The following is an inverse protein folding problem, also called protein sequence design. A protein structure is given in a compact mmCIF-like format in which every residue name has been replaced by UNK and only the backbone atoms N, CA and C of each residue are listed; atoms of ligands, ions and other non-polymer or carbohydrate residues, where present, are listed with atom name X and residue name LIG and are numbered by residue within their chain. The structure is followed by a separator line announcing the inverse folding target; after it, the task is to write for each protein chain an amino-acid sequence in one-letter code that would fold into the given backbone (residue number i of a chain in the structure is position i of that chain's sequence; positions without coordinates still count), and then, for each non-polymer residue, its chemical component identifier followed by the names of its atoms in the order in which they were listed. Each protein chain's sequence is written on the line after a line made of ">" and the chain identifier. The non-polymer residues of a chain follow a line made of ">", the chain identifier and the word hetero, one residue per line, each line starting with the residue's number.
data_IF_470775541138
#
_entry.id   IF_470775541138
#
_cell.length_a   1.000
_cell.length_b   1.000
_cell.length_c   1.000
_cell.angle_alpha   90.00
_cell.angle_beta   90.00
_cell.angle_gamma   90.00
#
_symmetry.space_group_name_H-M   'P 1'
#
loop_
_entity.id
_entity.type
_entity.pdbx_description
1 polymer ?
#
# COMPACT_ATOMS: atom_id res chain seq x y z
N UNK A 1 4.37 -29.31 21.73
CA UNK A 1 3.83 -29.12 21.83
C UNK A 1 3.90 -28.03 21.48
N UNK A 2 3.75 -28.39 21.00
CA UNK A 2 4.02 -28.11 21.25
C UNK A 2 3.93 -26.98 21.09
N UNK A 3 3.78 -27.76 20.78
CA UNK A 3 3.92 -26.41 19.89
C UNK A 3 3.56 -25.78 19.28
N UNK A 4 3.77 -26.45 19.40
CA UNK A 4 3.49 -25.90 19.35
C UNK A 4 3.35 -25.24 18.58
N UNK A 5 3.25 -25.80 18.72
CA UNK A 5 3.44 -25.14 18.64
C UNK A 5 3.50 -24.23 18.12
N UNK A 6 3.88 -24.71 17.72
CA UNK A 6 3.88 -24.27 17.69
C UNK A 6 4.66 -23.60 17.09
N UNK A 7 5.11 -23.87 16.87
CA UNK A 7 5.87 -23.36 16.61
C UNK A 7 5.98 -22.19 16.29
N UNK A 8 6.18 -21.69 15.92
CA UNK A 8 6.21 -20.36 16.14
C UNK A 8 5.29 -19.99 17.07
N UNK A 9 5.05 -19.99 17.05
CA UNK A 9 4.16 -20.22 17.52
C UNK A 9 4.01 -19.00 18.19
N UNK A 10 4.69 -18.54 19.11
CA UNK A 10 4.68 -17.28 19.95
C UNK A 10 4.09 -15.79 18.70
N UNK A 11 5.09 -15.98 17.88
CA UNK A 11 4.95 -15.06 16.38
C UNK A 11 3.88 -15.13 16.15
N UNK A 12 2.49 -15.97 15.74
CA UNK A 12 0.57 -16.10 15.65
C UNK A 12 0.33 -15.43 16.54
N UNK A 13 0.44 -15.70 17.50
CA UNK A 13 -0.10 -15.12 18.50
C UNK A 13 0.11 -13.58 18.83
N UNK A 14 0.85 -13.42 18.65
CA UNK A 14 1.61 -12.08 19.13
C UNK A 14 0.19 -11.14 18.11
N UNK A 15 0.73 -11.58 16.97
CA UNK A 15 0.32 -11.10 16.04
C UNK A 15 -1.19 -10.49 15.46
N UNK A 16 -1.63 -11.80 16.23
CA UNK A 16 -3.28 -12.02 16.00
C UNK A 16 -3.57 -10.95 17.01
N UNK A 17 -2.98 -10.57 18.37
CA UNK A 17 -3.28 -9.72 19.65
C UNK A 17 -3.13 -8.32 18.98
N UNK A 18 -1.95 -7.89 18.19
CA UNK A 18 -1.63 -6.61 17.84
C UNK A 18 -2.95 -6.28 16.65
N UNK A 19 -2.94 -7.14 15.64
CA UNK A 19 -4.11 -6.81 14.43
C UNK A 19 -5.36 -6.55 15.03
N UNK A 20 -5.91 -7.26 15.54
CA UNK A 20 -7.13 -6.94 16.50
C UNK A 20 -7.37 -6.44 17.12
N UNK A 21 -7.75 -6.04 17.80
CA UNK A 21 -8.81 -5.34 18.26
C UNK A 21 -9.62 -6.09 17.95
N UNK A 22 -10.60 -7.42 18.16
CA UNK A 22 -11.43 -7.46 17.86
C UNK A 22 -11.55 -8.76 18.83
N UNK A 23 -12.30 -8.94 19.67
CA UNK A 23 -12.12 -9.73 20.34
C UNK A 23 -13.64 -10.53 20.33
N UNK A 24 -14.62 -10.01 19.24
CA UNK A 24 -15.27 -10.97 19.02
C UNK A 24 -14.56 -12.47 17.35
N UNK A 25 -13.16 -12.45 17.73
CA UNK A 25 -12.99 -13.22 16.63
C UNK A 25 -13.06 -13.06 15.27
N UNK A 26 -13.88 -12.14 15.12
CA UNK A 26 -13.99 -12.00 13.63
C UNK A 26 -13.06 -11.12 12.90
N UNK A 27 -12.42 -10.43 13.53
CA UNK A 27 -10.80 -9.82 12.94
C UNK A 27 -9.88 -10.77 13.03
N UNK A 28 -9.36 -11.04 11.55
CA UNK A 28 -8.17 -11.92 11.53
C UNK A 28 -7.03 -10.93 10.97
N UNK A 29 -5.80 -10.70 11.74
CA UNK A 29 -4.47 -10.20 11.09
C UNK A 29 -4.75 -10.52 9.44
N UNK A 30 -4.48 -9.49 8.77
CA UNK A 30 -3.91 -9.72 7.42
C UNK A 30 -2.76 -10.46 7.23
N UNK A 31 -2.58 -11.34 6.10
CA UNK A 31 -1.15 -12.34 5.82
C UNK A 31 -0.15 -11.28 5.61
N UNK A 32 0.93 -11.46 6.06
CA UNK A 32 2.22 -11.14 6.21
C UNK A 32 2.90 -11.54 4.73
N UNK A 33 2.66 -11.07 4.06
CA UNK A 33 3.04 -10.93 2.36
C UNK A 33 3.63 -9.94 1.67
N UNK A 34 4.42 -10.25 1.04
CA UNK A 34 4.76 -9.02 0.59
C UNK A 34 3.88 -8.35 -0.59
N UNK A 35 2.91 -9.43 -1.11
CA UNK A 35 1.35 -9.14 -2.02
C UNK A 35 0.95 -8.03 -0.99
N UNK A 36 0.58 -8.18 -0.26
CA UNK A 36 -0.01 -7.60 1.15
C UNK A 36 0.29 -6.16 1.18
N UNK A 37 1.38 -5.93 1.68
CA UNK A 37 2.19 -5.04 1.64
C UNK A 37 2.37 -3.89 0.50
N UNK A 38 2.78 -4.33 -1.04
CA UNK A 38 2.26 -3.83 -1.93
C UNK A 38 1.22 -3.42 -2.24
N UNK A 39 -0.37 -3.98 -1.92
CA UNK A 39 -1.25 -3.57 -2.44
C UNK A 39 -1.51 -2.51 -1.03
N UNK A 40 -1.08 -2.56 -0.06
CA UNK A 40 -1.38 -1.66 0.99
C UNK A 40 -0.77 -0.31 0.89
N UNK A 41 0.32 -0.19 0.22
CA UNK A 41 1.38 0.95 -0.79
C UNK A 41 0.41 1.62 -1.91
N UNK A 42 -0.24 1.06 -2.84
CA UNK A 42 -1.03 0.90 -3.44
C UNK A 42 -2.22 1.91 -3.35
N UNK A 43 -2.64 1.16 -2.21
CA UNK A 43 -4.10 1.93 -2.05
C UNK A 43 -3.99 3.10 -1.38
N UNK A 44 -2.62 3.48 -0.36
CA UNK A 44 -2.36 4.70 0.18
C UNK A 44 -2.32 5.86 -1.25
N UNK A 45 -1.33 5.54 -2.31
CA UNK A 45 -0.90 5.89 -3.50
C UNK A 45 -2.19 6.30 -3.73
N UNK A 46 -3.50 5.96 -3.82
CA UNK A 46 -4.82 5.84 -4.71
C UNK A 46 -4.98 6.76 -3.75
N UNK A 47 -5.00 7.02 -2.38
CA UNK A 47 -5.65 7.93 -1.67
C UNK A 47 -5.06 9.13 -2.19
N UNK A 48 -3.77 9.44 -1.94
CA UNK A 48 -3.49 10.49 -1.82
C UNK A 48 -3.34 10.68 -3.56
N UNK A 49 -3.44 10.35 -4.31
CA UNK A 49 -4.01 10.61 -6.00
C UNK A 49 -5.19 11.12 -5.71
N UNK A 50 -5.90 11.15 -4.63
CA UNK A 50 -7.22 11.20 -4.83
C UNK A 50 -8.55 10.73 -6.18
N UNK A 51 -7.97 9.37 -5.83
CA UNK A 51 -8.75 8.65 -6.47
C UNK A 51 -9.50 7.46 -5.70
N UNK A 52 -9.33 7.99 -4.75
CA UNK A 52 -10.39 6.66 -3.78
C UNK A 52 -9.93 7.63 -2.54
N UNK A 53 -11.53 7.82 -2.14
CA UNK A 53 -11.83 8.71 -0.95
C UNK A 53 -11.17 7.75 0.39
N UNK A 54 -10.57 8.71 1.62
CA UNK A 54 -10.38 8.46 2.80
C UNK A 54 -11.26 8.22 3.52
N UNK A 55 -10.95 6.13 3.80
CA UNK A 55 -12.51 5.33 4.81
C UNK A 55 -12.96 6.17 5.87
N UNK A 56 -11.96 6.98 6.64
CA UNK A 56 -11.99 7.84 8.15
C UNK A 56 -12.59 8.60 7.53
N UNK A 57 -12.36 9.66 6.78
CA UNK A 57 -12.93 11.24 6.27
C UNK A 57 -14.08 11.13 5.54
N UNK A 58 -13.89 10.23 4.93
CA UNK A 58 -14.84 10.31 3.60
C UNK A 58 -14.45 11.14 2.47
N UNK A 59 -13.45 11.84 2.77
CA UNK A 59 -12.77 12.84 1.93
C UNK A 59 -11.62 12.36 1.04
N UNK A 60 -12.09 13.07 -0.09
CA UNK A 60 -10.86 13.00 -1.43
C UNK A 60 -9.29 13.79 -0.70
N UNK A 61 -8.29 12.78 -1.13
CA UNK A 61 -7.08 13.93 -0.49
C UNK A 61 -6.92 14.03 -2.08
N UNK A 62 -5.62 15.46 -2.09
CA UNK A 62 -5.29 15.31 -2.95
C UNK A 62 -3.89 15.96 -2.81
N UNK A 63 -2.91 14.83 -2.85
CA UNK A 63 -1.79 15.36 -2.10
C UNK A 63 -0.48 14.93 -3.13
N UNK A 64 0.05 14.98 -4.10
CA UNK A 64 0.90 15.29 -4.94
C UNK A 64 2.40 14.49 -4.20
N UNK A 65 2.89 15.51 -3.48
CA UNK A 65 4.06 14.71 -2.84
C UNK A 65 3.75 13.39 -1.76
N UNK A 66 2.72 13.32 -1.11
CA UNK A 66 2.31 12.15 -0.52
C UNK A 66 2.06 11.06 -1.45
N UNK A 67 2.08 11.22 -2.44
CA UNK A 67 1.56 10.54 -3.42
C UNK A 67 3.04 9.71 -4.20
N UNK A 68 3.85 10.99 -4.54
CA UNK A 68 5.33 10.61 -4.56
C UNK A 68 5.97 9.75 -3.51
N UNK A 69 5.75 10.02 -2.18
CA UNK A 69 6.60 9.18 -1.38
C UNK A 69 6.11 7.59 -1.29
N UNK A 70 4.84 7.67 -2.02
CA UNK A 70 4.40 6.08 -1.90
C UNK A 70 4.97 5.44 -2.66
N UNK A 71 4.95 6.36 -4.31
CA UNK A 71 5.59 5.51 -5.39
C UNK A 71 6.92 5.39 -5.41
N UNK A 72 7.65 6.06 -4.76
CA UNK A 72 9.18 6.33 -4.30
C UNK A 72 9.41 5.41 -3.38
N UNK A 73 8.49 4.70 -2.61
CA UNK A 73 8.68 3.33 -1.51
C UNK A 73 8.47 2.57 -2.56
N UNK A 74 7.52 2.23 -3.12
CA UNK A 74 7.47 0.81 -3.79
C UNK A 74 8.67 1.04 -5.05
N UNK A 75 8.99 1.72 -5.45
CA UNK A 75 10.67 1.84 -6.30
C UNK A 75 11.57 1.13 -5.26
N UNK A 76 11.42 1.73 -3.71
CA UNK A 76 12.33 1.33 -2.97
C UNK A 76 12.30 -0.02 -2.78
N UNK A 77 11.55 -0.52 -2.15
CA UNK A 77 10.79 -1.51 -2.17
C UNK A 77 11.58 -2.59 -2.96
N UNK A 78 10.91 -2.27 -4.25
CA UNK A 78 11.43 -3.51 -5.31
C UNK A 78 12.85 -3.44 -5.47
N UNK A 79 14.04 -2.25 -5.50
CA UNK A 79 15.28 -2.65 -5.03
C UNK A 79 15.69 -3.44 -3.70
N UNK A 80 15.10 -3.20 -2.82
CA UNK A 80 15.54 -4.24 -1.49
C UNK A 80 15.10 -5.43 -1.52
N UNK A 81 14.20 -5.66 -2.26
CA UNK A 81 12.91 -7.23 -2.53
C UNK A 81 14.25 -7.98 -3.37
N UNK A 82 15.21 -7.14 -4.56
CA UNK A 82 16.16 -7.81 -5.51
C UNK A 82 15.81 -9.41 -5.36
N UNK A 83 15.77 -10.20 -6.38
CA UNK A 83 16.20 -11.39 -5.89
C UNK A 83 15.86 -12.62 -5.11
N UNK A 84 14.48 -11.90 -4.05
CA UNK A 84 13.52 -12.44 -3.24
C UNK A 84 12.29 -12.46 -3.76
N UNK A 85 12.00 -12.53 -4.50
CA UNK A 85 10.68 -12.31 -5.29
C UNK A 85 10.27 -12.95 -5.82
N UNK A 86 9.13 -13.70 -5.75
CA UNK A 86 8.20 -14.75 -6.86
C UNK A 86 8.32 -13.81 -8.49
N UNK A 87 7.86 -14.87 -9.43
CA UNK A 87 7.76 -14.15 -10.53
C UNK A 87 6.38 -13.32 -10.56
N UNK A 88 5.12 -13.80 -9.97
CA UNK A 88 3.63 -13.16 -9.75
C UNK A 88 4.11 -11.96 -9.10
N UNK A 89 4.82 -11.93 -8.08
CA UNK A 89 5.37 -10.79 -6.92
C UNK A 89 6.05 -9.57 -8.04
N UNK A 90 7.39 -9.93 -8.78
CA UNK A 90 7.15 -9.04 -9.72
C UNK A 90 6.82 -8.47 -10.80
N UNK A 91 6.03 -9.17 -11.07
CA UNK A 91 5.04 -8.65 -11.91
C UNK A 91 3.97 -7.55 -11.28
N UNK A 92 3.21 -8.05 -10.61
CA UNK A 92 2.40 -7.44 -9.65
C UNK A 92 3.09 -5.85 -9.22
N UNK A 93 4.68 -5.70 -9.05
CA UNK A 93 5.18 -4.34 -8.58
C UNK A 93 5.09 -3.58 -9.58
N UNK A 94 5.39 -4.18 -10.94
CA UNK A 94 6.07 -3.80 -11.65
C UNK A 94 4.61 -2.56 -12.20
N UNK A 95 3.30 -3.63 -12.40
CA UNK A 95 2.37 -2.80 -12.96
C UNK A 95 1.70 -2.16 -11.88
N UNK A 96 1.68 -2.16 -10.99
CA UNK A 96 1.68 -1.23 -9.95
C UNK A 96 2.16 0.31 -9.44
N UNK A 97 3.46 -0.35 -10.06
CA UNK A 97 4.67 1.18 -10.21
C UNK A 97 3.94 1.93 -11.67
N UNK A 98 4.01 0.93 -12.59
CA UNK A 98 3.38 1.71 -14.08
C UNK A 98 2.09 2.60 -13.71
N UNK A 99 0.97 1.80 -13.35
CA UNK A 99 -0.21 2.56 -13.15
C UNK A 99 -0.05 3.42 -12.23
N UNK A 100 0.76 3.50 -10.95
CA UNK A 100 0.80 4.98 -10.02
C UNK A 100 1.27 5.94 -11.18
N UNK A 101 2.58 5.91 -11.64
CA UNK A 101 3.22 7.02 -12.88
C UNK A 101 2.53 7.75 -13.41
N UNK A 102 1.72 6.73 -14.19
CA UNK A 102 0.54 7.10 -15.11
C UNK A 102 0.02 8.48 -14.45
N UNK A 103 -0.81 7.58 -13.28
CA UNK A 103 -2.07 8.53 -12.62
C UNK A 103 -1.49 9.83 -12.08
N UNK A 104 0.09 9.72 -11.86
CA UNK A 104 0.40 10.82 -10.55
C UNK A 104 0.91 11.56 -12.50
N UNK A 105 1.10 11.05 -13.06
CA UNK A 105 1.55 12.35 -14.20
C UNK A 105 -0.03 12.94 -14.97
N UNK A 106 -0.89 12.24 -14.58
CA UNK A 106 -2.17 12.79 -15.02
C UNK A 106 -2.37 13.99 -13.74
N UNK A 107 -2.45 13.17 -12.88
CA UNK A 107 -2.72 14.82 -11.59
C UNK A 107 -2.01 15.75 -11.66
N UNK A 108 -0.23 15.63 -11.88
CA UNK A 108 -0.02 16.76 -12.05
C UNK A 108 -0.17 17.42 -13.29
N UNK A 109 -0.68 16.91 -14.62
CA UNK A 109 -1.13 17.53 -15.37
C UNK A 109 -2.29 18.16 -15.07
N UNK A 110 -3.27 18.18 -14.47
CA UNK A 110 -4.48 18.51 -13.97
C UNK A 110 -4.07 20.14 -13.18
N UNK A 111 -3.37 19.48 -12.01
CA UNK A 111 -2.82 20.30 -11.37
C UNK A 111 -2.06 21.78 -11.83
N UNK A 112 -0.97 21.47 -13.14
CA UNK A 112 -0.88 22.55 -14.00
C UNK A 112 -1.86 23.23 -14.40
N UNK A 113 -2.56 22.42 -14.81
CA UNK A 113 -4.12 23.16 -15.47
C UNK A 113 -4.75 23.99 -15.15
N UNK A 114 -5.41 23.64 -14.08
CA UNK A 114 -6.08 24.38 -12.64
C UNK A 114 -5.54 25.58 -12.07
N UNK A 115 -4.03 25.08 -11.63
CA UNK A 115 -3.47 26.68 -11.90
C UNK A 115 -2.68 27.77 -12.72
N UNK A 116 -3.07 27.39 -13.89
CA UNK A 116 -2.52 28.51 -14.74
C UNK A 116 -3.56 29.29 -14.72
N UNK A 117 -3.32 30.92 -14.83
CA UNK A 117 -4.37 31.80 -14.50
C UNK A 117 -5.43 32.26 -15.30
N UNK A 118 -6.16 32.45 -14.88
CA UNK A 118 -7.14 33.23 -16.33
C UNK A 118 -6.95 34.25 -16.99
N UNK A 119 -7.07 34.35 -17.70
CA UNK A 119 -6.57 35.98 -17.78
C UNK A 119 -8.06 36.20 -17.87
#
# INVERSE_FOLDING_TARGET
>A
MAAADTSDPGRTREADEMALGDESGNVHAPPATLDFLIHTLFTQALMALGRIPNPITQQKMHNLPTAKHFIDTLAMLEQKTAGNRTADESRMLEEIQHQLRLMFMDEQAAGRASAVPTP
#
